data_IF_198010496185
#
_entry.id   IF_198010496185
#
_cell.length_a   1.000
_cell.length_b   1.000
_cell.length_c   1.000
_cell.angle_alpha   90.00
_cell.angle_beta   90.00
_cell.angle_gamma   90.00
#
_symmetry.space_group_name_H-M   'P 1'
#
loop_
_entity.id
_entity.type
_entity.pdbx_description
1 polymer ?
#
# COMPACT_ATOMS: atom_id res chain seq x y z
N UNK A 1 3.28 7.70 -21.04
CA UNK A 1 2.99 6.58 -20.02
C UNK A 1 4.33 7.10 -19.32
N UNK A 2 3.78 7.18 -17.96
CA UNK A 2 4.96 7.08 -16.75
C UNK A 2 5.30 6.16 -16.22
N UNK A 3 5.19 5.21 -16.43
CA UNK A 3 5.31 3.62 -16.19
C UNK A 3 5.71 2.80 -16.83
N UNK A 4 6.10 3.59 -18.36
CA UNK A 4 6.06 2.26 -19.16
C UNK A 4 7.21 1.45 -19.58
N UNK A 5 6.94 -0.16 -19.23
CA UNK A 5 7.38 -0.92 -19.21
C UNK A 5 7.78 -1.17 -17.34
N UNK A 6 7.88 -0.31 -16.39
CA UNK A 6 8.02 -0.46 -15.31
C UNK A 6 7.41 -1.93 -15.00
N UNK A 7 8.02 -2.85 -14.07
CA UNK A 7 8.00 -3.99 -13.30
C UNK A 7 7.36 -3.59 -11.77
N UNK A 8 6.00 -3.79 -11.21
CA UNK A 8 5.40 -3.50 -10.22
C UNK A 8 4.84 -4.66 -9.06
N UNK A 9 4.89 -4.75 -8.24
CA UNK A 9 4.27 -5.50 -7.00
C UNK A 9 3.42 -4.58 -6.28
N UNK A 10 2.02 -4.53 -6.12
CA UNK A 10 1.09 -4.50 -5.68
C UNK A 10 0.60 -5.32 -4.89
N UNK A 11 0.59 -5.12 -3.18
CA UNK A 11 0.22 -6.48 -2.68
C UNK A 11 -1.21 -5.62 -2.02
N UNK A 12 -2.54 -6.69 -1.99
CA UNK A 12 -3.86 -6.46 -1.58
C UNK A 12 -4.43 -5.92 -2.52
N UNK A 13 -4.17 -6.29 -3.78
CA UNK A 13 -4.79 -5.85 -4.92
C UNK A 13 -6.54 -6.12 -5.58
N UNK A 14 -6.82 -6.65 -4.67
CA UNK A 14 -8.33 -7.70 -4.82
C UNK A 14 -9.64 -6.82 -5.01
N UNK A 15 -9.13 -5.38 -4.62
CA UNK A 15 -10.54 -4.79 -3.90
C UNK A 15 -9.66 -2.86 -3.89
N UNK A 16 -10.51 -1.83 -3.82
CA UNK A 16 -10.13 -0.48 -2.45
C UNK A 16 -9.42 0.00 -3.52
N UNK A 17 -8.04 0.35 -2.52
CA UNK A 17 -6.91 1.36 -2.87
C UNK A 17 -5.83 0.41 -3.86
N UNK A 18 -5.74 -0.46 -3.26
CA UNK A 18 -4.85 -1.75 -3.80
C UNK A 18 -5.29 -2.24 -5.69
N UNK A 19 -6.36 -2.47 -6.13
CA UNK A 19 -6.96 -2.30 -7.03
C UNK A 19 -6.78 -1.11 -7.87
N UNK A 20 -7.58 -0.47 -7.90
CA UNK A 20 -6.89 1.20 -7.88
C UNK A 20 -5.44 1.77 -8.68
N UNK A 21 -4.99 0.93 -7.38
CA UNK A 21 -3.22 1.47 -7.98
C UNK A 21 -2.90 0.59 -8.98
N UNK A 22 -3.19 -0.87 -9.02
CA UNK A 22 -2.93 -1.84 -9.86
C UNK A 22 -3.66 -1.16 -11.39
N UNK A 23 -4.75 -1.17 -11.29
CA UNK A 23 -5.08 -0.59 -12.63
C UNK A 23 -4.18 0.83 -13.18
N UNK A 24 -4.47 1.97 -12.23
CA UNK A 24 -4.04 3.39 -12.97
C UNK A 24 -2.43 3.10 -13.22
N UNK A 25 -1.49 2.14 -12.43
CA UNK A 25 -0.36 1.77 -13.05
C UNK A 25 -0.43 1.39 -14.32
N UNK A 26 -0.85 0.11 -14.57
CA UNK A 26 -1.13 -0.78 -15.65
C UNK A 26 -1.69 0.00 -16.94
N UNK A 27 -2.59 1.22 -16.32
CA UNK A 27 -3.00 2.25 -17.81
C UNK A 27 -2.00 3.28 -17.82
N UNK A 28 -1.26 3.23 -17.23
CA UNK A 28 0.55 4.46 -17.57
C UNK A 28 1.91 3.20 -18.06
N UNK A 29 1.29 2.41 -18.51
CA UNK A 29 2.17 1.15 -19.25
C UNK A 29 2.91 0.08 -18.40
N UNK A 30 2.61 0.26 -16.78
CA UNK A 30 3.55 -0.77 -16.28
C UNK A 30 2.78 -2.45 -16.18
N UNK A 31 3.89 -3.20 -16.08
CA UNK A 31 3.41 -4.29 -15.87
C UNK A 31 3.96 -4.98 -14.23
N UNK A 32 2.52 -4.97 -13.98
CA UNK A 32 1.92 -4.80 -12.71
C UNK A 32 1.62 -6.17 -12.09
N UNK A 33 2.39 -7.14 -11.33
CA UNK A 33 1.55 -7.99 -10.57
C UNK A 33 1.10 -7.79 -9.09
N UNK A 34 -0.25 -8.04 -9.67
CA UNK A 34 -1.58 -7.59 -8.33
C UNK A 34 -1.13 -8.69 -7.49
N UNK A 35 -1.09 -8.81 -5.92
CA UNK A 35 -0.92 -9.87 -5.09
C UNK A 35 -2.47 -9.75 -4.65
N UNK A 36 -3.89 -11.10 -4.43
CA UNK A 36 -4.45 -11.28 -3.58
C UNK A 36 -3.89 -12.65 -2.87
N UNK A 37 -4.57 -13.02 -1.78
CA UNK A 37 -4.63 -14.32 -1.32
C UNK A 37 -5.64 -15.23 -1.73
N UNK A 38 -6.87 -14.80 -2.57
CA UNK A 38 -7.75 -15.88 -2.81
C UNK A 38 -7.50 -16.05 -4.51
N UNK A 39 -7.10 -17.00 -4.58
CA UNK A 39 -7.20 -17.86 -5.94
C UNK A 39 -8.25 -17.15 -6.97
N UNK A 40 -8.33 -16.45 -8.25
CA UNK A 40 -9.23 -16.09 -9.51
C UNK A 40 -9.97 -14.45 -8.76
N UNK A 41 -9.63 -13.96 -7.84
CA UNK A 41 -10.14 -12.56 -6.46
C UNK A 41 -9.44 -11.52 -7.51
N UNK A 42 -8.61 -11.77 -8.27
CA UNK A 42 -8.28 -10.39 -9.58
C UNK A 42 -8.80 -10.67 -11.17
N UNK A 43 -9.77 -11.89 -11.28
CA UNK A 43 -9.92 -12.25 -12.53
C UNK A 43 -10.73 -10.59 -13.24
N UNK A 44 -11.26 -10.02 -12.37
CA UNK A 44 -12.37 -8.72 -12.69
C UNK A 44 -11.34 -7.77 -13.53
N UNK A 45 -9.94 -7.95 -12.81
CA UNK A 45 -8.97 -6.44 -13.47
C UNK A 45 -7.61 -7.46 -13.95
N UNK A 46 -6.96 -8.33 -14.41
CA UNK A 46 -6.37 -9.06 -14.96
C UNK A 46 -6.71 -9.73 -16.84
N UNK A 47 -7.84 -9.73 -16.57
CA UNK A 47 -8.23 -9.71 -18.18
C UNK A 47 -8.79 -8.86 -19.02
N UNK A 48 -8.70 -7.41 -18.55
CA UNK A 48 -8.71 -6.29 -18.94
C UNK A 48 -7.47 -5.56 -19.80
N UNK A 49 -7.70 -5.03 -20.58
CA UNK A 49 -6.70 -4.44 -21.70
C UNK A 49 -5.90 -2.46 -20.96
N UNK A 50 -5.20 -2.81 -20.86
CA UNK A 50 -4.62 -1.60 -19.94
C UNK A 50 -3.35 -0.71 -21.10
N UNK A 51 -4.10 -0.81 -22.41
CA UNK A 51 -2.64 -0.05 -23.54
C UNK A 51 -1.86 -0.86 -23.61
N UNK A 52 -0.50 -0.53 -23.43
CA UNK A 52 0.82 -0.88 -23.71
C UNK A 52 0.69 -1.53 -22.23
N UNK A 53 0.56 -1.74 -20.90
CA UNK A 53 0.35 -1.97 -19.62
C UNK A 53 -0.35 -3.57 -19.31
N UNK A 54 -0.15 -4.05 -18.24
CA UNK A 54 -0.77 -5.42 -18.19
C UNK A 54 -0.85 -5.65 -16.46
N UNK A 55 -1.85 -6.37 -16.02
CA UNK A 55 -1.82 -6.37 -14.93
C UNK A 55 -1.99 -8.41 -14.53
N UNK A 56 -1.07 -9.12 -13.88
CA UNK A 56 -0.36 -10.32 -13.58
C UNK A 56 -0.84 -10.98 -12.47
N UNK A 57 -1.85 -11.46 -12.37
CA UNK A 57 -2.38 -11.55 -11.11
C UNK A 57 -0.88 -12.82 -10.47
N UNK A 58 -0.48 -12.33 -9.06
CA UNK A 58 -0.17 -13.47 -8.19
C UNK A 58 -0.60 -13.71 -6.73
N UNK A 59 -0.67 -14.84 -6.50
CA UNK A 59 -1.58 -14.98 -5.27
C UNK A 59 -0.57 -16.43 -4.11
N UNK A 60 -0.76 -15.42 -2.93
CA UNK A 60 0.28 -15.95 -2.11
C UNK A 60 -0.40 -14.65 -0.59
N UNK A 61 -0.43 -15.36 1.02
CA UNK A 61 -0.31 -14.57 1.65
C UNK A 61 0.94 -13.91 1.77
N UNK A 62 0.55 -12.78 2.36
CA UNK A 62 1.85 -11.47 2.80
C UNK A 62 2.37 -11.88 3.97
N UNK A 63 1.63 -12.65 4.93
CA UNK A 63 2.10 -13.47 6.53
C UNK A 63 2.69 -14.87 5.94
N UNK A 64 2.47 -15.07 5.34
CA UNK A 64 3.57 -16.30 4.83
C UNK A 64 4.99 -16.23 4.22
N UNK A 65 6.58 -16.17 4.48
CA UNK A 65 7.27 -15.90 4.21
C UNK A 65 7.98 -16.59 3.05
N UNK A 66 7.50 -18.22 3.07
CA UNK A 66 7.83 -18.54 2.06
C UNK A 66 7.02 -18.14 0.71
N UNK A 67 6.22 -18.48 0.66
CA UNK A 67 4.99 -18.19 -0.43
C UNK A 67 5.47 -16.72 -0.75
N UNK A 68 5.39 -16.03 -0.15
CA UNK A 68 6.19 -14.52 -0.36
C UNK A 68 7.72 -14.06 -1.06
N UNK A 69 8.67 -15.18 -0.79
CA UNK A 69 9.89 -15.52 -1.53
C UNK A 69 9.72 -15.46 -2.70
N UNK A 70 8.37 -16.89 -2.89
CA UNK A 70 8.50 -17.56 -4.22
C UNK A 70 7.70 -16.53 -5.55
N UNK A 71 7.02 -15.55 -4.47
CA UNK A 71 6.11 -14.30 -5.51
C UNK A 71 7.54 -13.78 -6.17
N UNK A 72 8.63 -13.64 -5.60
CA UNK A 72 9.70 -12.25 -5.45
C UNK A 72 10.67 -13.01 -6.36
N UNK A 73 11.08 -14.39 -6.35
CA UNK A 73 11.50 -14.96 -7.31
C UNK A 73 10.99 -15.42 -8.87
N UNK A 74 9.61 -15.57 -8.99
CA UNK A 74 9.12 -15.37 -9.61
C UNK A 74 9.57 -14.22 -10.73
N UNK A 75 8.60 -13.14 -10.12
CA UNK A 75 9.12 -11.74 -10.60
C UNK A 75 10.18 -11.76 -11.33
N UNK A 76 11.38 -12.60 -10.49
CA UNK A 76 13.09 -12.29 -11.03
C UNK A 76 12.98 -13.16 -12.29
N UNK A 77 12.72 -14.01 -12.11
CA UNK A 77 12.67 -15.22 -13.31
C UNK A 77 12.43 -14.77 -14.50
N UNK A 78 11.10 -14.22 -14.54
CA UNK A 78 10.33 -13.32 -15.54
C UNK A 78 10.61 -12.41 -16.21
N UNK A 79 11.50 -11.08 -15.12
CA UNK A 79 11.48 -9.93 -15.77
C UNK A 79 13.26 -9.34 -15.54
N UNK A 80 14.15 -10.04 -14.56
CA UNK A 80 15.29 -9.42 -13.93
C UNK A 80 15.60 -8.53 -13.74
N UNK A 81 14.39 -7.67 -12.72
CA UNK A 81 13.96 -6.91 -12.02
C UNK A 81 12.38 -6.36 -11.18
N UNK A 82 12.58 -5.46 -10.13
CA UNK A 82 11.55 -5.12 -9.68
C UNK A 82 12.15 -3.70 -9.59
N UNK A 83 11.09 -2.75 -10.13
CA UNK A 83 11.00 -1.19 -10.34
C UNK A 83 10.20 -0.32 -9.18
N UNK A 84 9.25 -0.88 -8.58
CA UNK A 84 8.46 -0.51 -7.88
C UNK A 84 7.56 -1.80 -7.05
N UNK A 85 7.40 -1.12 -5.68
CA UNK A 85 6.82 -2.19 -4.96
C UNK A 85 6.09 -1.21 -4.30
N UNK A 86 4.67 -1.27 -3.87
CA UNK A 86 3.49 -1.04 -3.23
C UNK A 86 3.06 -1.64 -2.19
N UNK A 87 3.53 -1.84 -1.10
CA UNK A 87 2.57 -2.50 0.17
C UNK A 87 1.41 -1.82 0.73
N UNK A 88 0.21 -2.39 -0.05
CA UNK A 88 -1.04 -1.81 0.36
C UNK A 88 -1.80 -2.51 1.35
N UNK A 89 -1.25 -4.13 1.35
CA UNK A 89 -2.42 -5.18 2.30
C UNK A 89 -2.24 -4.57 3.62
N UNK A 90 -3.38 -5.00 4.09
CA UNK A 90 -3.43 -4.27 5.67
C UNK A 90 -4.90 -4.40 5.96
N UNK A 91 -4.87 -5.28 7.60
CA UNK A 91 -6.43 -5.34 8.18
C UNK A 91 -6.34 -4.42 9.33
N UNK A 92 -8.08 -3.48 9.50
CA UNK A 92 -8.36 -3.31 11.03
C UNK A 92 -8.89 -3.97 11.20
N UNK A 93 -9.26 -3.91 12.79
CA UNK A 93 -9.89 -4.56 13.86
C UNK A 93 -10.31 -3.74 14.67
N UNK A 94 -11.62 -3.67 14.77
CA UNK A 94 -11.43 -2.62 16.25
C UNK A 94 -11.99 -3.33 17.18
N UNK A 95 -11.21 -2.39 18.10
CA UNK A 95 -11.20 -3.44 19.51
C UNK A 95 -10.39 -2.45 21.09
N UNK A 96 -11.26 -2.09 21.60
CA UNK A 96 -10.66 -1.04 22.90
C UNK A 96 -9.86 -1.82 23.26
N UNK A 97 -9.20 -0.78 24.12
CA UNK A 97 -7.48 -0.98 24.57
C UNK A 97 -7.53 -2.39 25.78
N UNK A 98 -8.74 -2.32 26.64
CA UNK A 98 -9.37 -2.82 27.77
C UNK A 98 -9.60 -4.16 27.30
N UNK A 99 -10.33 -4.28 26.02
CA UNK A 99 -10.64 -6.10 25.87
C UNK A 99 -9.47 -6.51 24.68
N UNK A 100 -8.47 -6.09 24.21
CA UNK A 100 -7.40 -5.78 22.99
C UNK A 100 -6.55 -6.89 23.44
N UNK A 101 -7.24 -8.24 22.91
CA UNK A 101 -5.96 -9.63 23.47
C UNK A 101 -4.57 -9.65 22.69
N UNK A 102 -3.45 -10.20 23.25
CA UNK A 102 -1.81 -10.20 22.25
C UNK A 102 -2.76 -10.83 21.10
N UNK A 103 -3.52 -11.85 20.76
CA UNK A 103 -3.78 -12.47 19.87
C UNK A 103 -4.18 -11.78 18.32
N UNK A 104 -5.19 -10.93 18.63
CA UNK A 104 -5.57 -9.97 17.77
C UNK A 104 -4.41 -9.10 17.68
N UNK A 105 -3.85 -8.39 18.62
CA UNK A 105 -2.89 -7.14 18.23
C UNK A 105 -1.55 -8.19 17.47
N UNK A 106 -1.15 -9.09 17.91
CA UNK A 106 -0.12 -9.79 16.52
C UNK A 106 -0.80 -10.06 15.26
N UNK A 107 -2.13 -10.63 15.35
CA UNK A 107 -2.60 -10.65 13.63
C UNK A 107 -2.39 -9.25 13.35
N UNK A 108 -2.83 -8.36 13.64
CA UNK A 108 -2.46 -6.47 12.98
C UNK A 108 -1.36 -6.63 12.94
N UNK A 109 -0.28 -6.35 13.47
CA UNK A 109 1.69 -6.45 13.11
C UNK A 109 1.62 -7.65 12.21
N UNK A 110 1.55 -8.85 12.36
CA UNK A 110 2.04 -9.37 11.10
C UNK A 110 1.52 -9.10 9.95
N UNK A 111 0.20 -8.69 10.08
CA UNK A 111 -0.50 -8.50 8.18
C UNK A 111 0.36 -7.09 7.37
N UNK A 112 0.02 -5.83 9.01
CA UNK A 112 0.43 -4.43 8.76
C UNK A 112 1.82 -4.32 9.31
N UNK A 113 2.72 -4.55 9.62
CA UNK A 113 3.97 -4.37 9.74
C UNK A 113 4.73 -5.61 9.68
N UNK A 114 4.83 -6.82 9.72
CA UNK A 114 5.61 -7.49 9.87
C UNK A 114 6.28 -8.17 8.28
N UNK A 115 5.17 -8.37 7.71
CA UNK A 115 4.82 -8.19 5.66
C UNK A 115 5.10 -7.06 5.27
N UNK A 116 5.22 -6.07 5.61
CA UNK A 116 5.40 -5.11 5.42
C UNK A 116 6.97 -5.03 5.01
N UNK A 117 7.88 -4.74 6.28
CA UNK A 117 8.94 -5.06 6.28
C UNK A 117 9.64 -6.68 5.48
N UNK A 118 8.84 -7.53 5.79
CA UNK A 118 9.10 -8.48 5.00
C UNK A 118 9.55 -8.08 2.99
N UNK A 119 8.28 -7.93 3.05
CA UNK A 119 8.19 -7.38 1.36
C UNK A 119 9.40 -6.74 1.04
N UNK A 120 9.40 -5.51 1.63
CA UNK A 120 10.55 -4.49 1.75
C UNK A 120 12.20 -4.84 1.99
N UNK A 121 12.17 -5.99 2.80
CA UNK A 121 13.60 -6.47 2.82
C UNK A 121 14.00 -6.99 1.20
N UNK A 122 12.82 -7.70 0.63
CA UNK A 122 13.26 -8.48 -0.52
C UNK A 122 13.39 -7.67 -1.37
N UNK A 123 12.54 -6.65 -1.94
CA UNK A 123 12.38 -5.81 -3.00
C UNK A 123 14.11 -4.94 -2.93
N UNK A 124 14.16 -4.26 -1.51
CA UNK A 124 15.62 -3.99 -1.14
C UNK A 124 16.51 -4.51 -1.62
N UNK A 125 16.79 -6.02 -1.45
CA UNK A 125 17.97 -6.96 -1.97
C UNK A 125 18.10 -7.01 -3.62
N UNK A 126 16.75 -6.74 -4.47
CA UNK A 126 16.96 -6.72 -5.98
C UNK A 126 17.39 -5.01 -6.15
N UNK A 127 16.41 -4.05 -5.58
CA UNK A 127 16.71 -2.88 -6.61
C UNK A 127 18.77 -2.54 -5.35
N UNK A 128 18.55 -2.32 -4.90
CA UNK A 128 20.18 -2.54 -4.45
C UNK A 128 21.16 -2.70 -5.47
N UNK A 129 20.95 -4.15 -6.12
CA UNK A 129 21.87 -4.55 -7.03
C UNK A 129 21.24 -3.52 -8.41
N UNK A 130 20.04 -3.22 -8.65
CA UNK A 130 19.85 -2.98 -10.02
C UNK A 130 20.59 -0.79 -9.69
N UNK A 131 20.48 -0.45 -8.65
CA UNK A 131 20.80 1.36 -8.40
C UNK A 131 19.81 1.84 -8.59
N UNK A 132 18.46 1.25 -8.40
CA UNK A 132 17.22 1.73 -8.75
C UNK A 132 15.51 1.21 -8.11
N UNK A 133 15.25 2.16 -7.83
CA UNK A 133 13.87 1.55 -7.28
C UNK A 133 12.98 2.24 -6.53
N UNK A 134 11.57 2.23 -6.26
CA UNK A 134 10.77 2.73 -5.13
C UNK A 134 9.99 1.77 -4.52
N UNK A 135 9.87 2.18 -3.21
CA UNK A 135 9.19 1.19 -2.33
C UNK A 135 8.00 2.37 -1.81
N UNK A 136 6.61 2.31 -1.74
CA UNK A 136 5.30 3.18 -1.97
C UNK A 136 4.86 2.05 -0.19
N UNK A 137 4.52 2.60 1.01
CA UNK A 137 3.82 2.21 1.79
C UNK A 137 2.56 3.07 2.71
N UNK A 138 1.34 1.71 2.30
CA UNK A 138 0.21 2.45 2.30
C UNK A 138 -0.37 2.43 4.12
N UNK A 139 -0.09 3.60 4.53
CA UNK A 139 -0.26 4.21 6.04
C UNK A 139 -1.51 4.19 6.50
N UNK A 140 -1.31 5.38 6.98
CA UNK A 140 -3.32 6.18 7.43
C UNK A 140 -3.26 7.31 7.88
N UNK A 141 -3.89 8.19 8.15
CA UNK A 141 -3.57 9.04 9.15
C UNK A 141 -3.50 8.84 10.55
N UNK A 142 -4.55 7.71 10.94
CA UNK A 142 -4.41 6.86 12.14
C UNK A 142 -2.98 6.81 12.76
N UNK A 143 -2.14 6.34 11.36
CA UNK A 143 -0.70 6.40 11.87
C UNK A 143 0.19 7.09 12.43
N UNK A 144 -0.70 9.04 11.69
CA UNK A 144 0.31 9.90 12.50
C UNK A 144 -0.46 10.95 13.47
N UNK A 145 -1.80 10.66 13.91
CA UNK A 145 -2.31 11.41 14.53
C UNK A 145 -3.44 10.99 16.53
N UNK A 146 -3.45 9.05 15.57
CA UNK A 146 -4.25 8.22 16.53
C UNK A 146 -5.04 8.11 16.04
N UNK A 147 -5.68 7.08 16.08
CA UNK A 147 -7.12 6.63 14.96
C UNK A 147 -8.47 6.92 16.18
N UNK A 148 -9.50 6.37 15.86
CA UNK A 148 -10.65 6.70 16.82
C UNK A 148 -11.00 5.00 17.67
N UNK A 149 -11.68 5.77 18.76
CA UNK A 149 -12.00 4.51 19.74
C UNK A 149 -11.80 2.96 19.34
N UNK A 150 -11.21 2.27 19.99
CA UNK A 150 -11.14 1.06 19.47
C UNK A 150 -10.07 0.37 18.52
N UNK A 151 -9.09 1.67 17.79
CA UNK A 151 -8.30 1.35 16.85
C UNK A 151 -6.66 1.36 17.04
N UNK A 152 -6.57 1.50 18.64
CA UNK A 152 -4.94 1.49 19.23
C UNK A 152 -4.30 0.37 18.73
N UNK A 153 -4.61 -0.86 18.48
CA UNK A 153 -4.00 -1.94 17.51
C UNK A 153 -3.15 -1.17 15.69
N UNK A 154 -4.43 -1.04 15.30
CA UNK A 154 -4.15 -0.43 13.94
C UNK A 154 -3.72 0.85 13.64
N UNK A 155 -4.10 2.30 14.51
CA UNK A 155 -3.03 3.09 14.68
C UNK A 155 -1.38 2.89 14.85
N UNK A 156 -1.09 2.37 16.27
CA UNK A 156 0.22 1.99 16.49
C UNK A 156 0.62 0.94 15.33
N UNK A 157 0.32 0.05 14.40
CA UNK A 157 0.69 -0.44 13.20
C UNK A 157 0.77 0.29 12.25
N UNK A 158 -0.02 1.36 12.04
CA UNK A 158 0.66 2.20 10.86
C UNK A 158 0.92 3.24 11.02
N UNK A 159 1.42 3.81 12.38
CA UNK A 159 2.97 4.56 12.88
C UNK A 159 3.97 3.30 12.91
N UNK A 160 4.09 2.36 12.76
CA UNK A 160 5.06 1.80 12.72
C UNK A 160 5.69 1.55 11.20
N UNK A 161 4.59 1.58 10.62
CA UNK A 161 5.17 1.85 8.57
C UNK A 161 5.81 2.84 8.63
N UNK A 162 5.10 4.02 9.11
CA UNK A 162 6.03 5.70 9.04
C UNK A 162 6.93 5.68 9.25
N UNK A 163 7.56 5.00 10.43
CA UNK A 163 8.27 4.79 11.27
C UNK A 163 9.63 4.00 10.35
N UNK A 164 9.22 2.73 9.89
CA UNK A 164 9.99 1.93 8.92
C UNK A 164 10.46 2.66 7.84
N UNK A 165 9.04 3.32 6.96
CA UNK A 165 9.55 4.06 5.76
C UNK A 165 10.69 5.01 5.91
N UNK A 166 11.00 5.90 6.98
CA UNK A 166 11.71 7.02 7.49
C UNK A 166 13.20 6.15 7.10
N UNK A 167 13.41 5.75 8.04
CA UNK A 167 14.72 4.46 8.64
C UNK A 167 14.75 3.85 7.26
N UNK A 168 14.38 3.21 6.56
CA UNK A 168 14.61 2.96 5.30
C UNK A 168 14.64 3.60 4.44
N UNK A 169 14.07 4.52 4.04
CA UNK A 169 14.71 6.01 2.88
C UNK A 169 15.93 6.36 3.41
N UNK A 170 16.44 6.52 4.50
CA UNK A 170 18.19 6.26 4.75
C UNK A 170 18.70 5.48 4.46
N UNK A 171 18.70 4.49 4.79
CA UNK A 171 19.45 3.26 4.41
C UNK A 171 19.65 2.73 2.81
N UNK A 172 18.23 2.69 2.60
CA UNK A 172 18.78 2.97 0.70
C UNK A 172 18.58 4.06 0.06
N UNK A 173 18.73 4.97 0.45
CA UNK A 173 19.11 6.54 -0.66
C UNK A 173 20.54 6.48 -1.13
N UNK A 174 21.58 5.52 -0.56
CA UNK A 174 23.01 5.61 -1.32
C UNK A 174 22.70 4.32 -2.41
N UNK A 175 21.95 3.43 -2.61
CA UNK A 175 21.47 2.50 -3.64
C UNK A 175 20.33 3.41 -4.80
N UNK A 176 20.11 4.67 -4.69
CA UNK A 176 19.14 5.55 -5.73
C UNK A 176 18.08 4.69 -5.16
N UNK A 177 17.23 3.98 -4.24
CA UNK A 177 16.28 3.48 -3.96
C UNK A 177 15.33 4.39 -3.16
N UNK A 178 13.90 5.15 -3.45
CA UNK A 178 13.16 6.32 -2.56
C UNK A 178 12.34 4.95 -2.39
N UNK A 179 12.22 5.07 -0.91
CA UNK A 179 10.71 5.05 0.16
C UNK A 179 10.37 6.04 0.62
N UNK A 180 8.83 6.11 0.52
CA UNK A 180 7.80 7.03 0.85
C UNK A 180 6.60 6.03 1.37
N UNK A 181 5.78 6.59 2.50
CA UNK A 181 4.24 6.22 2.77
C UNK A 181 3.40 7.02 2.08
N UNK A 182 2.15 6.67 2.28
CA UNK A 182 0.90 7.65 2.11
C UNK A 182 0.11 7.29 2.79
N UNK A 183 -0.44 8.02 3.26
CA UNK A 183 -1.15 8.39 4.70
C UNK A 183 -2.67 8.80 4.23
N UNK A 184 -3.39 7.57 3.75
CA UNK A 184 -4.83 7.97 3.64
C UNK A 184 -5.86 8.38 4.50
N UNK A 185 -6.87 9.35 4.25
CA UNK A 185 -8.40 9.33 5.39
C UNK A 185 -9.41 8.54 5.12
N UNK A 186 -10.38 9.24 5.01
CA UNK A 186 -11.57 8.21 4.73
C UNK A 186 -11.84 8.22 3.39
N UNK A 187 -11.42 7.12 2.63
CA UNK A 187 -11.65 6.36 1.56
C UNK A 187 -12.30 5.39 1.34
N UNK A 188 -13.85 6.17 -0.02
CA UNK A 188 -14.80 5.68 -0.26
C UNK A 188 -14.03 3.98 -0.98
N UNK A 189 -14.53 2.35 0.27
CA UNK A 189 -13.95 1.75 -0.28
C UNK A 189 -14.71 0.74 0.58
N UNK A 190 -14.76 -0.92 0.89
CA UNK A 190 -15.78 -1.81 1.24
C UNK A 190 -15.25 -1.49 2.91
N UNK A 191 -13.85 -1.39 3.23
CA UNK A 191 -13.47 -1.22 4.39
C UNK A 191 -14.44 0.38 5.13
N UNK A 192 -14.13 1.23 4.52
CA UNK A 192 -15.11 2.64 4.99
C UNK A 192 -16.78 2.06 5.03
N UNK A 193 -17.40 1.56 4.22
CA UNK A 193 -19.12 1.52 3.77
C UNK A 193 -19.33 0.35 4.83
N UNK A 194 -18.06 -0.59 5.23
CA UNK A 194 -18.82 -1.68 6.48
C UNK A 194 -19.20 -0.60 7.57
N UNK A 195 -19.03 0.30 7.94
CA UNK A 195 -19.31 1.18 9.51
C UNK A 195 -20.60 1.60 9.21
N UNK A 196 -21.29 1.75 10.81
CA UNK A 196 -22.17 2.36 10.72
C UNK A 196 -22.43 3.58 10.31
N UNK A 197 -23.57 3.94 9.56
CA UNK A 197 -23.84 5.36 8.50
C UNK A 197 -23.70 6.51 8.92
N UNK A 198 -24.19 6.51 10.49
CA UNK A 198 -23.93 7.85 11.27
C UNK A 198 -22.87 7.58 11.71
N UNK A 199 -21.90 6.66 12.04
CA UNK A 199 -20.15 7.22 12.19
C UNK A 199 -19.97 7.72 10.46
N UNK A 200 -19.96 7.47 9.40
CA UNK A 200 -19.51 7.37 7.96
C UNK A 200 -19.93 8.87 7.96
N UNK A 201 -21.22 9.28 8.41
CA UNK A 201 -21.45 11.20 8.13
C UNK A 201 -20.64 11.66 8.99
N UNK A 202 -20.56 11.76 10.18
CA UNK A 202 -19.53 12.00 11.56
C UNK A 202 -18.25 12.44 10.61
N UNK A 203 -17.92 11.37 10.35
CA UNK A 203 -16.08 11.22 9.72
C UNK A 203 -16.43 12.02 7.86
N UNK A 204 -17.33 12.20 7.50
CA UNK A 204 -17.28 13.36 6.38
C UNK A 204 -17.28 14.43 6.55
N UNK A 205 -18.55 15.18 7.43
CA UNK A 205 -18.62 16.20 8.24
C UNK A 205 -16.98 16.53 8.23
N UNK A 206 -16.25 15.86 8.86
CA UNK A 206 -14.94 16.19 9.41
C UNK A 206 -14.11 16.32 8.48
N UNK A 207 -13.96 16.07 7.10
CA UNK A 207 -13.63 16.53 5.72
C UNK A 207 -13.84 17.97 5.43
N UNK A 208 -12.21 18.65 5.52
CA UNK A 208 -12.65 19.85 5.13
C UNK A 208 -12.61 19.90 3.69
N UNK A 209 -11.96 19.38 2.99
CA UNK A 209 -12.44 19.71 1.56
C UNK A 209 -13.41 19.07 1.37
N UNK A 210 -14.38 19.88 0.98
CA UNK A 210 -15.84 19.96 -0.14
C UNK A 210 -16.43 18.74 0.84
N UNK A 211 -16.49 18.02 1.90
CA UNK A 211 -17.29 17.24 2.73
C UNK A 211 -17.92 16.11 2.25
N UNK A 212 -16.66 15.42 1.73
CA UNK A 212 -17.05 14.08 0.92
C UNK A 212 -15.30 12.89 1.44
N UNK A 213 -15.54 11.64 0.96
CA UNK A 213 -14.57 11.43 1.43
C UNK A 213 -13.69 10.78 -0.09
N UNK A 214 -12.49 10.33 0.00
CA UNK A 214 -11.48 10.38 -1.04
C UNK A 214 -11.76 9.18 -1.77
N UNK A 215 -11.34 9.14 -3.32
CA UNK A 215 -11.35 7.86 -4.19
C UNK A 215 -10.80 7.50 -4.37
N UNK A 216 -10.62 6.21 -4.29
CA UNK A 216 -9.04 5.04 -4.31
C UNK A 216 -8.22 5.83 -5.67
N UNK A 217 -8.63 6.00 -6.72
CA UNK A 217 -7.90 6.83 -7.61
C UNK A 217 -7.02 8.02 -7.25
N UNK A 218 -7.68 8.69 -6.38
CA UNK A 218 -7.09 10.05 -5.45
C UNK A 218 -5.74 9.41 -5.16
N UNK A 219 -5.69 8.12 -3.97
CA UNK A 219 -4.42 7.55 -3.74
C UNK A 219 -3.61 7.17 -4.73
N UNK A 220 -4.24 6.20 -5.98
CA UNK A 220 -3.70 5.68 -6.84
C UNK A 220 -2.74 6.79 -7.92
N UNK A 221 -3.15 8.10 -7.74
CA UNK A 221 -2.87 9.10 -8.56
C UNK A 221 -1.28 9.61 -7.97
N UNK A 222 -1.69 9.36 -6.70
CA UNK A 222 -0.57 9.95 -5.56
C UNK A 222 0.67 8.57 -5.75
N UNK A 223 0.34 7.19 -5.57
CA UNK A 223 1.29 6.07 -5.40
C UNK A 223 1.88 6.09 -6.99
N UNK A 224 0.95 6.74 -7.75
CA UNK A 224 1.98 7.02 -9.10
C UNK A 224 2.78 8.13 -9.83
N UNK A 225 2.13 9.34 -9.09
CA UNK A 225 3.79 10.30 -8.88
C UNK A 225 4.88 9.27 -8.29
N UNK A 226 4.61 9.21 -6.76
CA UNK A 226 5.81 8.39 -6.11
C UNK A 226 6.35 7.31 -6.94
N UNK A 227 5.81 7.02 -7.74
CA UNK A 227 6.61 5.51 -8.54
C UNK A 227 7.28 5.76 -9.81
N UNK A 228 7.57 7.06 -10.01
CA UNK A 228 7.49 7.74 -11.22
C UNK A 228 8.70 8.64 -11.17
N UNK A 229 9.79 9.11 -12.03
CA UNK A 229 11.17 10.09 -12.31
C UNK A 229 10.87 11.24 -11.67
N UNK A 230 9.07 11.73 -11.72
CA UNK A 230 8.86 12.85 -11.23
C UNK A 230 8.99 13.06 -9.55
N UNK A 231 9.28 12.23 -8.95
CA UNK A 231 9.26 12.35 -7.59
C UNK A 231 10.90 12.17 -7.32
N UNK A 232 11.61 11.88 -8.42
CA UNK A 232 13.67 11.86 -7.82
C UNK A 232 13.44 12.35 -6.78
N UNK A 233 13.27 13.36 -6.06
CA UNK A 233 13.79 14.27 -5.20
C UNK A 233 12.87 14.22 -3.40
N UNK A 234 11.68 13.10 -3.58
CA UNK A 234 10.82 12.74 -2.88
C UNK A 234 11.55 11.70 -1.67
N UNK A 235 11.91 11.35 -1.02
CA UNK A 235 12.28 10.03 0.03
C UNK A 235 12.30 10.38 1.61
N UNK A 236 11.69 9.50 1.79
CA UNK A 236 11.85 9.20 3.21
C UNK A 236 10.45 9.51 3.80
N UNK A 237 9.33 10.20 3.20
CA UNK A 237 8.25 11.56 3.88
C UNK A 237 6.80 10.40 3.37
N UNK A 238 6.01 11.01 4.68
CA UNK A 238 4.69 10.77 4.89
C UNK A 238 3.73 11.44 4.26
N UNK A 239 3.08 11.17 3.68
CA UNK A 239 2.22 12.24 2.32
C UNK A 239 1.01 11.59 2.59
N UNK A 240 0.40 12.51 3.20
CA UNK A 240 -1.16 12.40 3.61
C UNK A 240 -2.17 12.75 2.46
N UNK A 241 -3.23 11.92 2.50
CA UNK A 241 -4.05 12.05 0.93
C UNK A 241 -5.70 11.97 2.16
N UNK A 242 -6.04 12.76 2.73
CA UNK A 242 -7.06 12.99 3.41
C UNK A 242 -8.42 14.05 3.33
N UNK A 243 -8.13 15.10 2.37
CA UNK A 243 -8.79 16.63 2.03
C UNK A 243 -8.72 16.81 3.88
N UNK A 244 -7.85 16.98 4.55
CA UNK A 244 -7.67 17.81 5.89
C UNK A 244 -8.43 17.13 6.45
N UNK A 245 -8.81 16.01 6.55
CA UNK A 245 -9.32 15.18 7.91
C UNK A 245 -9.14 14.86 9.50
N UNK A 246 -10.04 15.58 10.06
CA UNK A 246 -10.02 15.29 11.47
C UNK A 246 -10.17 14.08 12.33
N UNK A 247 -9.79 12.99 13.00
CA UNK A 247 -10.17 11.70 13.33
C UNK A 247 -11.11 11.98 14.49
#
# INVERSE_FOLDING_TARGET
MILNNKIVLVTGSNRGIGESIAKEFASNGAIVYANARQPNSLDSISKKTYGKGKIIPIYFDVTDRKSTKQAFLRIMDEYGRLDCLVNNAGILVDTLITMLDRATLRNIYEVNVFAVFETMSLASRIMSKQKSGAIINIASICGDEGGMRGQTAYSSSKGAVIALTKTAAKELGEFNIRVNSVSPGFIDTDMFRSGPEDIQKRLVDGVYLNKRVGLPVEVANLCLFLASNQSSYVNGENIRIDGFAHI
#
